data_IF_105189817123
#
_entry.id   IF_105189817123
#
_cell.length_a   1.000
_cell.length_b   1.000
_cell.length_c   1.000
_cell.angle_alpha   90.00
_cell.angle_beta   90.00
_cell.angle_gamma   90.00
#
_symmetry.space_group_name_H-M   'P 1'
#
loop_
_entity.id
_entity.type
_entity.pdbx_description
1 polymer ?
#
# COMPACT_ATOMS: atom_id res chain seq x y z
N UNK A 1 -4.93 -16.52 -8.44
CA UNK A 1 -3.50 -15.55 -8.71
C UNK A 1 -4.35 -14.08 -8.64
N UNK A 2 -5.90 -14.21 -9.58
CA UNK A 2 -6.71 -13.43 -9.57
C UNK A 2 -7.43 -13.00 -8.00
N UNK A 3 -7.14 -13.97 -7.19
CA UNK A 3 -7.97 -13.76 -6.03
C UNK A 3 -7.14 -12.86 -4.93
N UNK A 4 -6.03 -12.45 -5.20
CA UNK A 4 -5.09 -11.18 -4.46
C UNK A 4 -5.94 -9.88 -4.90
N UNK A 5 -6.26 -9.09 -6.44
CA UNK A 5 -6.84 -8.71 -6.38
C UNK A 5 -8.06 -8.02 -6.54
N UNK A 6 -9.16 -9.17 -6.73
CA UNK A 6 -10.52 -9.05 -6.89
C UNK A 6 -11.23 -9.19 -5.41
N UNK A 7 -10.32 -9.06 -4.03
CA UNK A 7 -11.04 -9.09 -3.31
C UNK A 7 -12.38 -10.35 -2.82
N UNK A 8 -11.97 -11.07 -3.54
CA UNK A 8 -13.21 -12.09 -3.48
C UNK A 8 -12.80 -13.15 -2.18
N UNK A 9 -11.42 -13.14 -1.73
CA UNK A 9 -10.86 -14.39 -1.29
C UNK A 9 -10.43 -13.80 0.34
N UNK A 10 -10.40 -12.79 0.50
CA UNK A 10 -10.07 -12.11 1.92
C UNK A 10 -11.02 -11.22 2.02
N UNK A 11 -11.12 -11.83 3.85
CA UNK A 11 -11.97 -10.60 4.78
C UNK A 11 -11.97 -9.04 4.86
N UNK A 12 -10.31 -8.59 4.48
CA UNK A 12 -9.97 -7.75 5.07
C UNK A 12 -8.69 -7.79 3.52
N UNK A 13 -8.55 -6.14 3.07
CA UNK A 13 -7.39 -5.69 2.46
C UNK A 13 -6.37 -6.21 3.27
N UNK A 14 -5.29 -6.94 2.20
CA UNK A 14 -3.74 -7.64 3.26
C UNK A 14 -2.76 -6.81 2.63
N UNK A 15 -2.89 -5.56 2.57
CA UNK A 15 -1.90 -4.39 2.53
C UNK A 15 -2.75 -2.99 2.60
N UNK A 16 -2.03 -1.80 2.92
CA UNK A 16 -2.68 -0.44 2.57
C UNK A 16 -1.75 0.15 2.28
N UNK A 17 -1.73 1.23 1.20
CA UNK A 17 -0.99 2.05 0.44
C UNK A 17 -1.25 3.38 0.77
N UNK A 18 0.09 4.22 1.19
CA UNK A 18 -0.14 5.56 1.02
C UNK A 18 0.89 6.23 0.59
N UNK A 19 0.51 7.57 0.24
CA UNK A 19 1.36 8.49 -0.67
C UNK A 19 2.22 8.82 0.78
N UNK A 20 3.69 8.52 0.16
CA UNK A 20 4.73 9.85 1.00
C UNK A 20 5.23 11.30 0.62
N UNK A 21 5.49 11.59 -0.78
CA UNK A 21 5.52 12.23 -0.84
C UNK A 21 5.30 12.20 -2.80
N UNK A 22 5.34 13.42 -3.18
CA UNK A 22 5.53 13.90 -4.81
C UNK A 22 6.71 14.75 -5.46
N UNK A 23 7.42 14.22 -6.20
CA UNK A 23 8.52 15.05 -7.23
C UNK A 23 7.98 16.44 -7.18
N UNK A 24 9.19 17.26 -7.19
CA UNK A 24 8.59 18.81 -7.74
C UNK A 24 8.16 18.81 -8.98
N UNK A 25 8.49 18.33 -9.91
CA UNK A 25 8.37 18.45 -11.07
C UNK A 25 8.59 16.96 -11.83
N UNK A 26 8.02 17.02 -12.92
CA UNK A 26 8.44 15.37 -13.81
C UNK A 26 9.36 14.82 -14.04
N UNK A 27 9.77 13.54 -13.12
CA UNK A 27 11.09 12.93 -13.40
C UNK A 27 11.41 12.24 -14.72
N UNK A 28 9.98 11.74 -15.35
CA UNK A 28 10.34 10.99 -16.59
C UNK A 28 8.87 11.06 -17.51
N UNK A 29 9.53 12.19 -18.56
CA UNK A 29 8.89 12.16 -19.51
C UNK A 29 7.82 13.52 -18.83
N UNK A 30 6.98 13.48 -19.30
CA UNK A 30 5.65 13.57 -18.57
C UNK A 30 5.10 13.34 -17.12
N UNK A 31 5.69 12.17 -16.54
CA UNK A 31 5.03 12.10 -15.51
C UNK A 31 5.81 12.21 -14.13
N UNK A 32 5.26 12.47 -13.21
CA UNK A 32 6.21 12.47 -11.62
C UNK A 32 6.28 11.17 -10.89
N UNK A 33 7.54 11.34 -10.55
CA UNK A 33 7.51 10.34 -9.34
C UNK A 33 6.74 10.80 -8.03
N UNK A 34 6.07 9.69 -7.46
CA UNK A 34 5.20 9.56 -6.62
C UNK A 34 6.03 8.52 -5.47
N UNK A 35 6.78 9.01 -4.06
CA UNK A 35 6.85 7.91 -3.35
C UNK A 35 5.76 6.90 -2.41
N UNK A 36 5.46 5.98 -1.91
CA UNK A 36 4.73 5.38 -1.58
C UNK A 36 5.29 4.55 -0.58
N UNK A 37 4.47 4.49 0.77
CA UNK A 37 4.39 3.27 1.70
C UNK A 37 3.70 2.49 1.34
N UNK A 38 3.91 1.03 1.54
CA UNK A 38 2.91 -0.06 1.41
C UNK A 38 3.18 -0.37 3.08
N UNK A 39 1.92 -0.70 3.59
CA UNK A 39 2.25 -1.53 4.76
C UNK A 39 1.18 -2.49 4.91
N UNK A 40 1.52 -3.48 5.05
CA UNK A 40 0.89 -4.93 5.30
C UNK A 40 0.47 -5.36 6.60
N UNK A 41 -0.83 -6.19 6.57
CA UNK A 41 -1.46 -6.28 7.51
C UNK A 41 -0.79 -7.44 8.69
N UNK A 42 0.10 -7.78 7.84
CA UNK A 42 0.63 -9.14 8.80
C UNK A 42 2.14 -9.12 8.25
N UNK A 43 2.99 -10.02 8.97
CA UNK A 43 4.66 -10.48 8.55
C UNK A 43 4.39 -11.38 7.54
N UNK A 44 2.95 -12.44 7.69
CA UNK A 44 3.43 -13.56 6.50
C UNK A 44 2.78 -12.59 5.12
N UNK A 45 2.08 -11.81 5.06
CA UNK A 45 0.99 -10.89 3.98
C UNK A 45 2.37 -10.03 3.76
N UNK A 46 3.41 -9.21 4.05
CA UNK A 46 4.65 -8.41 4.11
C UNK A 46 5.50 -9.12 3.47
N UNK A 47 5.86 -10.49 3.72
CA UNK A 47 6.97 -11.17 2.83
C UNK A 47 6.49 -11.44 1.36
N UNK A 48 4.62 -11.86 1.30
CA UNK A 48 4.35 -12.15 -0.06
C UNK A 48 4.11 -10.85 -0.78
N UNK A 49 3.81 -9.56 -0.38
CA UNK A 49 3.97 -8.63 -1.24
C UNK A 49 5.46 -8.07 -1.45
N UNK A 50 6.35 -8.05 -0.61
CA UNK A 50 8.05 -7.47 -1.02
C UNK A 50 8.10 -8.47 -2.36
N UNK A 51 7.87 -9.72 -2.18
CA UNK A 51 7.99 -10.59 -3.71
C UNK A 51 7.59 -9.76 -5.04
N UNK A 52 6.80 -8.64 -5.04
CA UNK A 52 6.23 -8.01 -6.16
C UNK A 52 6.03 -6.98 -6.05
N UNK A 53 7.40 -6.11 -4.97
CA UNK A 53 7.28 -4.90 -5.64
C UNK A 53 9.03 -4.71 -6.14
N UNK A 54 8.63 -3.23 -6.88
CA UNK A 54 9.90 -3.40 -7.64
C UNK A 54 10.73 -3.20 -7.11
N UNK A 55 12.04 -3.84 -7.88
CA UNK A 55 13.68 -3.15 -7.26
C UNK A 55 14.00 -1.90 -6.93
N UNK A 56 14.44 -1.98 -5.94
CA UNK A 56 14.55 -1.05 -5.07
C UNK A 56 14.16 -0.33 -4.23
N UNK A 57 13.29 -1.37 -3.90
CA UNK A 57 12.28 -0.69 -2.19
C UNK A 57 13.11 -0.79 -0.92
N UNK A 58 12.21 -0.81 -0.04
CA UNK A 58 13.34 -0.06 1.34
C UNK A 58 12.43 -0.78 2.21
N UNK A 59 12.74 -1.83 2.97
CA UNK A 59 11.60 -2.61 4.05
C UNK A 59 12.10 -1.60 5.23
N UNK A 60 11.17 -1.03 6.11
CA UNK A 60 11.30 -1.23 7.56
C UNK A 60 11.83 -2.39 8.48
N UNK A 61 12.87 -2.32 9.60
CA UNK A 61 13.22 -3.01 10.44
C UNK A 61 12.21 -4.33 10.89
N UNK A 62 10.95 -3.75 10.90
CA UNK A 62 9.97 -4.96 11.41
C UNK A 62 9.21 -5.34 10.43
N UNK A 63 9.90 -5.22 8.76
CA UNK A 63 9.24 -5.49 7.38
C UNK A 63 8.13 -5.46 7.19
N UNK A 64 7.13 -4.81 8.20
CA UNK A 64 5.51 -4.40 7.74
C UNK A 64 5.73 -3.27 6.78
N UNK A 65 6.57 -2.34 6.74
CA UNK A 65 6.49 -1.03 5.98
C UNK A 65 7.46 -1.70 4.67
N UNK A 66 7.35 -1.00 3.62
CA UNK A 66 8.02 -0.93 2.03
C UNK A 66 7.88 0.17 1.59
N UNK A 67 8.76 1.27 1.37
CA UNK A 67 8.90 2.29 0.52
C UNK A 67 9.51 1.42 -0.99
N UNK A 68 8.62 2.07 -1.65
CA UNK A 68 8.92 2.03 -3.19
C UNK A 68 8.29 3.67 -3.77
N UNK A 69 8.09 2.93 -5.45
CA UNK A 69 7.85 4.41 -5.81
C UNK A 69 7.01 4.19 -7.27
N UNK A 70 6.21 5.36 -7.84
CA UNK A 70 5.46 4.94 -9.79
C UNK A 70 5.34 6.52 -9.74
N UNK A 71 5.38 5.95 -11.42
CA UNK A 71 5.70 7.23 -11.99
C UNK A 71 4.43 7.57 -12.85
N UNK A 72 3.46 8.66 -12.50
CA UNK A 72 2.05 9.13 -12.86
C UNK A 72 2.38 10.49 -13.52
N UNK A 73 1.59 10.32 -14.45
CA UNK A 73 0.98 11.93 -15.48
C UNK A 73 0.56 13.02 -14.72
N UNK A 74 -0.54 12.07 -14.10
CA UNK A 74 -1.41 13.13 -12.91
C UNK A 74 -1.17 12.85 -11.45
N UNK A 75 -0.17 13.36 -10.86
CA UNK A 75 0.02 12.98 -9.67
C UNK A 75 -1.35 13.32 -8.80
N UNK A 76 -2.16 14.47 -8.47
CA UNK A 76 -2.79 15.22 -8.13
C UNK A 76 -3.75 14.12 -7.89
N UNK A 77 -4.56 14.15 -9.11
CA UNK A 77 -5.89 12.63 -9.27
C UNK A 77 -5.58 11.45 -8.38
N UNK A 78 -3.67 10.92 -8.97
CA UNK A 78 -3.83 9.85 -8.37
C UNK A 78 -3.66 9.46 -6.64
N UNK A 79 -2.94 11.12 -6.14
CA UNK A 79 -2.72 11.31 -5.05
C UNK A 79 -4.16 11.55 -4.13
N UNK A 80 -5.25 12.04 -4.51
CA UNK A 80 -7.23 11.56 -4.18
C UNK A 80 -7.51 10.50 -3.56
N UNK A 81 -7.46 9.47 -5.08
CA UNK A 81 -7.43 8.05 -5.16
C UNK A 81 -7.20 7.53 -4.31
N UNK A 82 -5.65 7.82 -3.51
CA UNK A 82 -4.59 6.82 -3.14
C UNK A 82 -5.05 7.05 -1.55
N UNK A 83 -5.25 8.57 -1.14
CA UNK A 83 -6.20 9.27 0.17
C UNK A 83 -6.97 8.23 0.26
N UNK A 84 -8.27 8.13 -0.64
CA UNK A 84 -9.29 8.02 -0.59
C UNK A 84 -9.24 6.34 -0.06
N UNK A 85 -8.79 5.55 -1.27
CA UNK A 85 -8.79 4.43 -0.85
C UNK A 85 -7.93 3.58 0.90
N UNK A 86 -6.70 4.56 0.74
CA UNK A 86 -6.15 4.67 2.53
C UNK A 86 -6.97 4.31 3.67
N UNK A 87 -7.60 5.28 3.45
CA UNK A 87 -8.94 5.45 4.55
C UNK A 87 -10.02 4.23 4.44
N UNK A 88 -10.22 3.97 3.58
CA UNK A 88 -11.41 2.66 3.14
C UNK A 88 -10.51 1.57 3.66
N UNK A 89 -9.94 1.56 3.77
CA UNK A 89 -8.72 0.13 4.03
C UNK A 89 -8.81 0.27 5.62
N UNK A 90 -7.98 1.36 6.20
CA UNK A 90 -7.54 1.62 7.29
C UNK A 90 -8.91 1.47 8.18
N UNK A 91 -10.12 2.27 7.78
CA UNK A 91 -11.18 1.63 8.47
C UNK A 91 -11.91 0.19 8.58
N UNK A 92 -11.36 -0.49 7.29
CA UNK A 92 -11.81 -2.20 7.37
C UNK A 92 -11.08 -2.79 8.60
N UNK A 93 -9.25 -2.82 8.30
CA UNK A 93 -8.56 -2.94 9.26
C UNK A 93 -8.92 -2.83 11.12
N UNK A 94 -9.38 -1.69 11.44
CA UNK A 94 -10.07 -0.76 12.58
C UNK A 94 -11.16 -2.00 12.89
N UNK A 95 -11.84 -2.24 11.88
CA UNK A 95 -12.93 -3.31 12.41
C UNK A 95 -12.85 -4.59 12.18
N UNK A 96 -11.73 -5.28 11.45
CA UNK A 96 -11.25 -6.28 11.78
C UNK A 96 -10.37 -6.61 13.01
N UNK A 97 -9.38 -5.81 13.61
CA UNK A 97 -8.95 -5.92 15.10
C UNK A 97 -9.52 -5.85 15.70
N UNK A 98 -10.71 -5.04 15.75
CA UNK A 98 -11.52 -4.61 16.71
C UNK A 98 -12.96 -6.20 17.06
N UNK A 99 -12.90 -7.00 15.44
CA UNK A 99 -13.61 -7.95 16.01
C UNK A 99 -13.03 -9.28 16.32
N UNK A 100 -11.48 -9.38 15.82
CA UNK A 100 -10.77 -10.01 16.58
C UNK A 100 -10.65 -10.27 17.99
N UNK A 101 -11.28 -11.82 18.33
CA UNK A 101 -11.19 -12.08 19.99
C UNK A 101 -9.71 -11.59 20.25
N UNK A 102 -10.06 -10.88 21.60
CA UNK A 102 -8.94 -11.06 22.20
C UNK A 102 -8.36 -12.43 22.90
N UNK A 103 -7.54 -12.89 22.39
CA UNK A 103 -6.49 -13.98 22.59
C UNK A 103 -5.62 -13.56 23.66
N UNK A 104 -6.02 -14.14 24.79
CA UNK A 104 -5.52 -14.36 26.00
C UNK A 104 -3.74 -14.59 25.72
#
# INVERSE_FOLDING_TARGET
MHDWYDGRTFAVPVMNISVESVSEGPVIGSRYKVNLIVRALSAGYARLISLRLKEGFVASDDGLEMRTSVYVQNPKVFCECMKWKHKEVEQKWKVYYDMAPAVD
#
